data_IF_981106943316
#
_entry.id   IF_981106943316
#
_cell.length_a   1.000
_cell.length_b   1.000
_cell.length_c   1.000
_cell.angle_alpha   90.00
_cell.angle_beta   90.00
_cell.angle_gamma   90.00
#
_symmetry.space_group_name_H-M   'P 1'
#
loop_
_entity.id
_entity.type
_entity.pdbx_description
1 polymer ?
#
# COMPACT_ATOMS: atom_id res chain seq x y z
N UNK A 1 -13.12 16.53 14.21
CA UNK A 1 -12.97 17.08 13.14
C UNK A 1 -11.22 16.73 13.01
N UNK A 2 -10.19 17.39 13.94
CA UNK A 2 -9.51 17.47 13.43
C UNK A 2 -8.53 15.87 12.95
N UNK A 3 -9.23 15.18 13.90
CA UNK A 3 -8.78 13.89 14.30
C UNK A 3 -8.85 12.74 13.05
N UNK A 4 -9.85 13.70 11.99
CA UNK A 4 -10.61 13.00 10.70
C UNK A 4 -9.30 13.06 9.38
N UNK A 5 -8.72 14.70 9.91
CA UNK A 5 -7.18 14.43 8.74
C UNK A 5 -6.47 13.32 8.53
N UNK A 6 -6.13 13.33 10.01
CA UNK A 6 -5.10 12.12 9.69
C UNK A 6 -5.58 10.86 9.39
N UNK A 7 -6.75 10.33 9.09
CA UNK A 7 -7.34 9.36 8.93
C UNK A 7 -7.76 9.17 7.20
N UNK A 8 -6.67 9.66 6.08
CA UNK A 8 -7.09 9.58 5.26
C UNK A 8 -5.86 9.17 4.64
N UNK A 9 -6.12 7.70 4.08
CA UNK A 9 -5.13 6.80 3.60
C UNK A 9 -5.49 6.57 2.52
N UNK A 10 -4.51 6.02 1.17
CA UNK A 10 -4.90 5.28 -0.03
C UNK A 10 -3.42 4.42 0.19
N UNK A 11 -3.51 3.47 -0.63
CA UNK A 11 -2.42 2.14 -0.90
C UNK A 11 -3.22 2.11 -2.53
N UNK A 12 -2.24 2.03 -2.87
CA UNK A 12 -2.48 1.73 -4.56
C UNK A 12 -1.11 0.34 -4.73
N UNK A 13 -1.38 -0.98 -5.06
CA UNK A 13 -0.19 -1.97 -5.51
C UNK A 13 -0.64 -2.64 -6.80
N UNK A 14 0.35 -1.96 -7.30
CA UNK A 14 0.99 -2.84 -8.55
C UNK A 14 1.68 -4.36 -8.55
N UNK A 15 1.10 -5.38 -9.04
CA UNK A 15 1.74 -6.68 -9.23
C UNK A 15 1.71 -7.34 -10.72
N UNK A 16 2.66 -8.03 -10.76
CA UNK A 16 3.11 -8.60 -11.66
C UNK A 16 2.44 -9.93 -12.03
N UNK A 17 1.79 -10.58 -11.10
CA UNK A 17 0.61 -11.58 -10.80
C UNK A 17 -0.53 -11.22 -11.35
N UNK A 18 -1.10 -12.91 -11.03
CA UNK A 18 -2.59 -13.01 -11.49
C UNK A 18 -3.41 -12.22 -10.02
N UNK A 19 -4.42 -11.57 -10.00
CA UNK A 19 -5.22 -11.99 -8.40
C UNK A 19 -6.55 -12.01 -8.54
N UNK A 20 -6.54 -13.61 -8.60
CA UNK A 20 -8.27 -13.80 -8.03
C UNK A 20 -8.83 -13.18 -7.42
N UNK A 21 -10.15 -13.16 -6.99
CA UNK A 21 -11.12 -12.67 -6.09
C UNK A 21 -10.33 -12.92 -4.72
N UNK A 22 -10.02 -14.38 -4.21
CA UNK A 22 -9.68 -14.99 -3.21
C UNK A 22 -8.41 -14.10 -3.01
N UNK A 23 -7.81 -14.16 -3.80
CA UNK A 23 -6.34 -13.22 -3.44
C UNK A 23 -6.23 -11.87 -3.14
N UNK A 24 -7.61 -11.31 -3.50
CA UNK A 24 -7.36 -10.07 -3.56
C UNK A 24 -8.50 -9.37 -2.01
N UNK A 25 -9.56 -10.44 -1.85
CA UNK A 25 -9.97 -10.32 -0.24
C UNK A 25 -9.06 -10.51 0.86
N UNK A 26 -7.96 -11.20 0.56
CA UNK A 26 -6.55 -11.55 1.91
C UNK A 26 -5.91 -10.57 2.04
N UNK A 27 -5.26 -10.19 0.49
CA UNK A 27 -4.83 -9.09 0.44
C UNK A 27 -5.20 -7.86 1.00
N UNK A 28 -6.62 -7.49 0.56
CA UNK A 28 -7.12 -6.07 1.13
C UNK A 28 -7.50 -6.28 2.47
N UNK A 29 -7.89 -7.17 3.55
CA UNK A 29 -7.93 -7.80 4.60
C UNK A 29 -6.29 -7.41 5.46
N UNK A 30 -5.08 -8.03 4.53
CA UNK A 30 -3.47 -7.73 5.29
C UNK A 30 -3.63 -6.03 5.28
N UNK A 31 -3.93 -5.60 4.07
CA UNK A 31 -3.03 -4.19 3.94
C UNK A 31 -4.10 -2.95 4.69
N UNK A 32 -5.61 -3.61 4.88
CA UNK A 32 -6.23 -2.44 6.36
C UNK A 32 -5.23 -2.96 7.55
N UNK A 33 -4.85 -4.23 8.16
CA UNK A 33 -4.26 -4.42 8.97
C UNK A 33 -2.91 -3.44 9.10
N UNK A 34 -2.33 -3.37 8.03
CA UNK A 34 -0.74 -2.94 7.49
C UNK A 34 -1.11 -1.48 8.21
N UNK A 35 -2.06 -0.94 7.48
CA UNK A 35 -2.15 0.76 7.48
C UNK A 35 -2.07 1.13 9.13
N UNK A 36 -2.26 0.35 9.99
CA UNK A 36 -2.30 0.85 11.37
C UNK A 36 -1.21 0.91 12.13
N UNK A 37 -0.02 0.04 11.48
CA UNK A 37 1.14 0.25 11.81
C UNK A 37 1.83 1.87 11.84
N UNK A 38 1.60 3.01 10.86
CA UNK A 38 1.52 4.14 10.50
C UNK A 38 0.46 4.78 11.26
N UNK A 39 -0.46 4.37 12.19
CA UNK A 39 -1.36 5.36 12.90
C UNK A 39 -2.54 5.55 12.15
N UNK A 40 -2.96 5.11 10.90
CA UNK A 40 -3.64 5.29 10.49
C UNK A 40 -5.36 4.05 10.43
N UNK A 41 -6.28 4.49 10.45
CA UNK A 41 -7.36 3.05 10.72
C UNK A 41 -7.66 3.20 9.21
N UNK A 42 -8.19 1.88 9.51
CA UNK A 42 -8.69 1.44 8.01
C UNK A 42 -9.78 1.57 7.86
N UNK A 43 -10.72 2.41 8.21
CA UNK A 43 -12.19 2.90 8.37
C UNK A 43 -12.32 3.91 7.14
N UNK A 44 -10.79 4.76 6.80
CA UNK A 44 -11.10 5.52 5.65
C UNK A 44 -10.06 4.93 4.74
N UNK A 45 -9.62 4.03 4.64
CA UNK A 45 -8.47 3.19 3.37
C UNK A 45 -9.00 2.90 2.21
N UNK A 46 -8.91 3.64 1.36
CA UNK A 46 -8.85 3.33 -0.27
C UNK A 46 -8.13 2.69 -0.58
N UNK A 47 -8.10 1.13 -1.24
CA UNK A 47 -7.37 0.51 -1.27
C UNK A 47 -7.25 0.12 -3.55
N UNK A 48 -6.43 0.06 -4.35
CA UNK A 48 -6.57 0.01 -5.40
C UNK A 48 -5.56 -1.16 -5.97
N UNK A 49 -5.68 -2.57 -5.99
CA UNK A 49 -5.29 -3.20 -6.97
C UNK A 49 -5.30 -3.74 -8.02
N UNK A 50 -3.81 -3.19 -8.86
CA UNK A 50 -3.49 -3.63 -10.19
C UNK A 50 -2.99 -4.90 -10.19
N UNK A 51 -3.42 -5.61 -11.37
CA UNK A 51 -2.54 -6.88 -11.44
C UNK A 51 -2.05 -7.07 -13.14
N UNK A 52 -1.55 -8.42 -13.28
CA UNK A 52 -0.82 -8.55 -14.71
C UNK A 52 -0.02 -7.26 -15.00
N UNK A 53 0.57 -6.36 -14.28
CA UNK A 53 1.33 -5.38 -14.70
C UNK A 53 2.98 -6.34 -15.40
N UNK A 54 3.28 -5.14 -15.95
CA UNK A 54 4.57 -5.31 -16.40
C UNK A 54 5.22 -4.21 -15.61
N UNK A 55 6.52 -5.22 -14.87
CA UNK A 55 7.51 -4.12 -13.86
C UNK A 55 8.70 -4.97 -14.60
N UNK A 56 9.49 -3.71 -14.86
CA UNK A 56 11.30 -4.65 -14.99
C UNK A 56 11.78 -3.77 -14.08
N UNK A 57 13.08 -4.43 -13.60
CA UNK A 57 14.30 -4.07 -12.84
C UNK A 57 15.39 -4.52 -13.08
N UNK A 58 15.83 -3.54 -13.39
CA UNK A 58 17.70 -3.68 -13.75
C UNK A 58 17.43 -3.78 -15.41
N UNK A 59 16.28 -3.31 -16.35
CA UNK A 59 16.50 -3.91 -17.78
C UNK A 59 15.87 -5.43 -17.76
N UNK A 60 15.96 -5.90 -16.97
CA UNK A 60 14.88 -7.33 -16.52
C UNK A 60 13.60 -7.43 -16.49
N UNK A 61 12.53 -8.21 -17.23
CA UNK A 61 11.07 -8.28 -16.71
C UNK A 61 10.94 -9.19 -15.12
N UNK A 62 10.72 -8.47 -14.59
CA UNK A 62 10.12 -9.10 -13.55
C UNK A 62 9.05 -10.06 -13.24
N UNK A 63 9.61 -11.65 -13.09
CA UNK A 63 8.06 -12.65 -13.25
C UNK A 63 7.47 -12.42 -11.81
N UNK A 64 7.73 -12.12 -10.51
CA UNK A 64 7.48 -11.87 -9.57
C UNK A 64 7.15 -10.69 -8.93
N UNK A 65 6.76 -9.28 -9.11
CA UNK A 65 7.50 -8.14 -8.52
C UNK A 65 6.45 -7.73 -7.98
N UNK A 66 6.22 -6.46 -7.43
CA UNK A 66 5.09 -5.24 -6.60
C UNK A 66 5.97 -4.24 -6.53
N UNK A 67 5.05 -3.03 -6.94
CA UNK A 67 4.96 -1.53 -6.35
C UNK A 67 3.74 -1.06 -5.79
N UNK A 68 4.31 -0.62 -4.58
CA UNK A 68 2.95 -0.60 -3.92
C UNK A 68 3.36 1.36 -3.23
N UNK A 69 2.34 2.38 -3.37
CA UNK A 69 2.58 3.59 -3.05
C UNK A 69 1.52 3.85 -1.77
N UNK A 70 1.83 4.37 -1.17
CA UNK A 70 1.14 4.67 0.52
C UNK A 70 1.14 5.83 0.33
N UNK A 71 -0.23 6.66 0.49
CA UNK A 71 -0.72 8.08 0.44
C UNK A 71 -1.47 8.42 1.71
N UNK A 72 -1.12 9.74 2.02
CA UNK A 72 -1.67 10.13 3.87
C UNK A 72 -1.83 11.21 3.50
N UNK A 73 -2.84 11.35 4.40
CA UNK A 73 -2.99 13.27 4.80
C UNK A 73 -1.45 13.74 5.91
N UNK A 74 -1.17 14.36 5.65
CA UNK A 74 -0.43 14.43 6.91
C UNK A 74 1.26 13.45 6.47
N UNK A 75 1.95 13.50 7.34
CA UNK A 75 3.13 12.97 7.18
C UNK A 75 2.80 10.90 8.01
N UNK A 76 3.56 10.72 7.78
CA UNK A 76 4.21 9.45 8.23
C UNK A 76 5.45 8.85 8.92
N UNK A 77 5.67 8.68 10.26
CA UNK A 77 6.81 8.32 10.97
C UNK A 77 7.92 7.51 10.30
N UNK A 78 9.00 8.06 10.40
CA UNK A 78 9.91 7.52 9.33
C UNK A 78 9.93 6.02 9.95
N UNK A 79 10.39 5.81 11.36
CA UNK A 79 10.35 4.48 12.13
C UNK A 79 9.28 3.58 12.09
N UNK A 80 8.03 4.13 11.35
CA UNK A 80 6.70 3.52 11.68
C UNK A 80 6.83 2.93 10.02
N UNK A 81 6.95 3.78 8.92
CA UNK A 81 7.48 3.69 7.13
C UNK A 81 8.17 2.18 7.32
N UNK A 82 9.23 2.55 8.25
CA UNK A 82 10.30 1.20 8.40
C UNK A 82 9.23 -0.07 8.37
N UNK A 83 8.91 0.04 9.70
CA UNK A 83 8.41 -0.91 9.97
C UNK A 83 6.72 -1.75 9.15
N UNK A 84 6.35 -0.53 8.69
CA UNK A 84 5.56 -1.23 7.77
C UNK A 84 6.07 -1.69 6.26
N UNK A 85 7.09 -0.95 5.78
CA UNK A 85 7.95 -2.14 4.65
C UNK A 85 7.97 -3.17 5.04
N UNK A 86 8.74 -3.53 6.11
CA UNK A 86 8.71 -4.80 6.59
C UNK A 86 7.70 -5.73 6.48
N UNK A 87 6.35 -5.37 6.92
CA UNK A 87 5.34 -6.19 7.09
C UNK A 87 4.79 -5.93 5.82
N UNK A 88 5.11 -5.32 4.91
CA UNK A 88 4.59 -5.45 3.65
C UNK A 88 5.31 -6.49 2.68
N UNK A 89 6.50 -6.59 3.15
CA UNK A 89 7.13 -7.06 1.83
C UNK A 89 6.96 -8.84 2.96
N UNK A 90 6.67 -8.66 4.10
CA UNK A 90 6.18 -10.15 4.52
C UNK A 90 4.87 -10.69 3.87
N UNK A 91 4.25 -9.80 4.12
CA UNK A 91 2.02 -9.99 3.19
C UNK A 91 2.58 -10.51 1.64
N UNK A 92 3.23 -9.70 0.91
CA UNK A 92 3.51 -10.25 -0.58
C UNK A 92 4.20 -11.29 -0.72
N UNK A 93 5.45 -11.80 -0.13
CA UNK A 93 5.98 -12.76 0.19
C UNK A 93 5.19 -14.21 0.27
N UNK A 94 4.19 -13.90 1.57
CA UNK A 94 3.34 -14.60 2.07
C UNK A 94 2.54 -15.44 1.29
N UNK A 95 1.64 -14.18 0.62
CA UNK A 95 0.51 -14.53 -0.20
C UNK A 95 0.18 -14.77 -1.68
N UNK A 96 1.56 -13.95 -1.99
CA UNK A 96 2.01 -14.02 -3.84
C UNK A 96 2.92 -14.73 -3.93
N UNK A 97 3.90 -14.84 -2.67
CA UNK A 97 5.16 -15.59 -3.69
C UNK A 97 6.31 -14.72 -3.83
N UNK A 98 5.66 -13.19 -3.97
CA UNK A 98 6.92 -12.26 -4.55
C UNK A 98 7.87 -12.03 -3.69
N UNK A 99 9.12 -12.08 -4.08
CA UNK A 99 10.28 -11.90 -3.05
C UNK A 99 10.63 -10.44 -3.10
N UNK A 100 11.25 -10.14 -1.85
CA UNK A 100 10.80 -9.10 -0.98
C UNK A 100 11.94 -8.45 -1.54
N UNK A 101 12.88 -8.41 -2.24
CA UNK A 101 13.79 -7.34 -3.29
C UNK A 101 13.52 -7.45 -4.31
N UNK A 102 12.10 -7.90 -4.53
CA UNK A 102 11.38 -7.09 -6.23
C UNK A 102 10.08 -6.43 -5.58
N UNK A 103 9.63 -6.08 -4.41
CA UNK A 103 8.81 -5.64 -3.66
C UNK A 103 9.69 -3.67 -3.86
N UNK A 104 8.94 -3.18 -3.91
CA UNK A 104 8.92 -1.67 -4.28
C UNK A 104 7.82 -1.00 -3.51
N UNK A 105 8.81 0.15 -2.34
CA UNK A 105 7.28 0.77 -1.09
C UNK A 105 8.00 2.29 -1.17
N UNK A 106 7.06 2.71 -1.81
CA UNK A 106 6.58 4.03 -1.38
C UNK A 106 5.97 5.18 -0.41
N UNK A 107 6.30 5.80 0.46
CA UNK A 107 4.98 6.67 0.91
C UNK A 107 5.07 8.26 0.70
N UNK A 108 3.92 8.73 0.57
CA UNK A 108 3.77 9.89 0.03
C UNK A 108 2.82 10.85 1.13
N UNK A 109 3.26 11.98 1.71
CA UNK A 109 2.44 12.85 2.36
C UNK A 109 2.08 13.73 1.82
N UNK A 110 0.76 14.51 1.67
CA UNK A 110 0.16 15.86 1.32
C UNK A 110 -0.44 16.75 2.80
N UNK A 111 -0.58 17.46 2.93
CA UNK A 111 -1.38 18.36 3.28
C UNK A 111 -2.51 19.39 2.78
N UNK A 112 -2.90 19.06 1.17
CA UNK A 112 -3.67 19.33 0.43
C UNK A 112 -4.93 17.80 -0.01
N UNK A 113 -6.08 17.00 0.62
CA UNK A 113 -6.67 16.29 0.65
C UNK A 113 -8.16 16.67 0.63
N UNK A 114 -8.78 15.81 -0.99
CA UNK A 114 -9.64 16.01 -0.95
C UNK A 114 -10.87 15.39 -0.57
N UNK A 115 -12.23 15.24 0.46
CA UNK A 115 -13.37 14.11 0.63
C UNK A 115 -14.24 14.83 0.49
N UNK A 116 -15.84 14.05 -0.11
CA UNK A 116 -16.87 14.68 -0.42
C UNK A 116 -17.27 16.15 -0.14
N UNK A 117 -16.54 16.46 -1.50
CA UNK A 117 -16.84 17.74 -1.40
C UNK A 117 -15.75 19.23 -1.83
N UNK A 118 -15.20 18.40 -0.90
CA UNK A 118 -14.19 20.03 0.02
C UNK A 118 -12.79 19.15 0.56
N UNK A 119 -11.72 20.21 0.61
CA UNK A 119 -10.18 19.66 1.21
C UNK A 119 -10.42 19.58 2.58
N UNK A 120 -9.71 19.40 3.26
CA UNK A 120 -9.21 19.57 4.60
C UNK A 120 -8.37 20.68 4.75
#
# INVERSE_FOLDING_TARGET
LFQEEIFMPMIEAKVTVNLPEEKRNVLKAELGKAITIIGKPESYLMINLIDKQDLYFAGKKLEKGAYVEVKVLGKADHSKTNEMTAHLCDVFESILGIPQDAVYISYWGTDCWGWNGSNF
#
